data_IF_647436354993
#
_entry.id   IF_647436354993
#
_cell.length_a   1.000
_cell.length_b   1.000
_cell.length_c   1.000
_cell.angle_alpha   90.00
_cell.angle_beta   90.00
_cell.angle_gamma   90.00
#
_symmetry.space_group_name_H-M   'P 1'
#
loop_
_entity.id
_entity.type
_entity.pdbx_description
1 polymer ?
#
# COMPACT_ATOMS: atom_id res chain seq x y z
N UNK A 1 -11.83 -8.19 -17.36
CA UNK A 1 -10.78 -8.82 -17.25
C UNK A 1 -10.93 -10.39 -16.97
N UNK A 2 -10.88 -11.26 -17.81
CA UNK A 2 -11.35 -12.53 -17.33
C UNK A 2 -10.09 -13.40 -16.04
N UNK A 3 -10.92 -13.81 -15.12
CA UNK A 3 -9.95 -14.78 -14.04
C UNK A 3 -9.09 -15.81 -14.43
N UNK A 4 -7.85 -15.62 -13.86
CA UNK A 4 -6.72 -16.53 -14.28
C UNK A 4 -6.78 -17.85 -13.47
N UNK A 5 -6.83 -18.91 -13.91
CA UNK A 5 -6.32 -20.34 -12.97
C UNK A 5 -4.91 -19.85 -11.98
N UNK A 6 -5.50 -20.59 -10.93
CA UNK A 6 -4.19 -20.30 -9.61
C UNK A 6 -3.76 -19.13 -9.46
N UNK A 7 -4.57 -17.75 -9.32
CA UNK A 7 -4.25 -16.48 -9.17
C UNK A 7 -5.14 -15.48 -8.39
N UNK A 8 -4.65 -15.15 -7.51
CA UNK A 8 -5.53 -14.40 -6.75
C UNK A 8 -5.46 -12.89 -6.76
N UNK A 9 -6.34 -12.32 -6.82
CA UNK A 9 -6.53 -10.59 -7.18
C UNK A 9 -6.31 -9.65 -6.34
N UNK A 10 -5.94 -9.20 -6.07
CA UNK A 10 -5.83 -8.32 -5.06
C UNK A 10 -5.85 -6.74 -4.54
N UNK A 11 -6.50 -6.23 -4.38
CA UNK A 11 -6.47 -4.77 -3.84
C UNK A 11 -5.36 -4.05 -2.76
N UNK A 12 -4.59 -3.00 -3.31
CA UNK A 12 -3.42 -2.69 -2.31
C UNK A 12 -4.79 -1.66 -2.05
N UNK A 13 -5.11 -1.35 -0.63
CA UNK A 13 -6.19 0.02 -0.40
C UNK A 13 -5.40 0.61 0.55
N UNK A 14 -5.03 2.35 0.05
CA UNK A 14 -4.36 3.30 0.87
C UNK A 14 -5.50 4.05 1.57
N UNK A 15 -6.74 3.53 1.53
CA UNK A 15 -8.00 4.95 1.92
C UNK A 15 -8.38 5.93 1.29
N UNK A 16 -6.93 6.40 0.54
CA UNK A 16 -7.08 7.57 -0.35
C UNK A 16 -8.02 7.29 -1.62
N UNK A 17 -8.42 8.85 -1.94
CA UNK A 17 -9.10 8.80 -3.19
C UNK A 17 -9.31 7.89 -4.28
N UNK A 18 -7.90 7.62 -4.68
CA UNK A 18 -7.32 7.02 -5.81
C UNK A 18 -7.79 5.43 -5.84
N UNK A 19 -6.92 4.56 -4.53
CA UNK A 19 -7.91 3.37 -3.74
C UNK A 19 -8.95 3.23 -3.84
N UNK A 20 -9.70 3.84 -3.45
CA UNK A 20 -11.28 3.43 -3.04
C UNK A 20 -11.67 3.91 -4.97
N UNK A 21 -11.23 4.58 -5.34
CA UNK A 21 -11.73 4.65 -6.84
C UNK A 21 -11.52 3.85 -7.81
N UNK A 22 -10.41 2.82 -7.18
CA UNK A 22 -10.07 1.56 -7.92
C UNK A 22 -10.70 0.70 -7.84
N UNK A 23 -11.56 0.42 -6.28
CA UNK A 23 -12.32 -0.44 -5.92
C UNK A 23 -13.35 -0.29 -6.41
N UNK A 24 -14.28 1.13 -6.79
CA UNK A 24 -15.19 1.19 -7.53
C UNK A 24 -15.22 0.77 -8.73
N UNK A 25 -14.12 1.12 -9.59
CA UNK A 25 -13.96 0.56 -10.92
C UNK A 25 -13.77 -0.98 -11.24
N UNK A 26 -13.15 -1.50 -10.34
CA UNK A 26 -13.03 -3.13 -9.97
C UNK A 26 -14.47 -3.74 -10.16
N UNK A 27 -15.42 -3.04 -9.27
CA UNK A 27 -16.63 -3.64 -9.58
C UNK A 27 -17.30 -3.07 -10.40
N UNK A 28 -17.64 -2.50 -10.83
CA UNK A 28 -18.02 -1.50 -12.25
C UNK A 28 -18.08 -2.47 -13.95
N UNK A 29 -16.77 -2.69 -13.58
CA UNK A 29 -16.00 -3.57 -14.54
C UNK A 29 -16.11 -4.78 -14.84
N UNK A 30 -16.69 -5.57 -13.50
CA UNK A 30 -16.80 -6.88 -13.28
C UNK A 30 -15.80 -7.80 -13.08
N UNK A 31 -14.58 -6.58 -12.78
CA UNK A 31 -13.09 -7.83 -12.29
C UNK A 31 -12.99 -8.93 -11.36
N UNK A 32 -12.53 -9.35 -11.17
CA UNK A 32 -11.76 -10.51 -10.08
C UNK A 32 -11.50 -9.60 -9.02
N UNK A 33 -11.74 -10.18 -7.92
CA UNK A 33 -10.98 -9.29 -6.30
C UNK A 33 -11.29 -10.35 -5.30
N UNK A 34 -10.01 -11.18 -4.84
CA UNK A 34 -10.68 -12.08 -4.24
C UNK A 34 -9.76 -11.22 -2.86
N UNK A 35 -9.50 -10.34 -2.44
CA UNK A 35 -8.22 -9.92 -1.56
C UNK A 35 -8.26 -8.34 -1.28
N UNK A 36 -8.50 -7.70 -0.32
CA UNK A 36 -8.39 -6.55 -0.31
C UNK A 36 -7.54 -6.35 1.20
N UNK A 37 -6.24 -5.38 0.69
CA UNK A 37 -4.86 -5.13 1.87
C UNK A 37 -4.54 -4.39 1.84
N UNK A 38 -4.79 -3.73 3.28
CA UNK A 38 -4.20 -2.30 4.04
C UNK A 38 -2.59 -2.64 4.87
N UNK A 39 -1.73 -1.47 4.25
CA UNK A 39 -0.59 -1.57 5.11
C UNK A 39 -0.20 -0.70 6.08
N UNK A 40 -0.64 -0.85 7.45
CA UNK A 40 -0.41 -0.08 8.19
C UNK A 40 1.06 0.51 8.53
N UNK A 41 1.08 1.69 8.83
CA UNK A 41 2.12 2.50 9.64
C UNK A 41 1.77 2.71 10.91
N UNK A 42 2.69 1.97 11.96
CA UNK A 42 2.66 2.13 13.36
C UNK A 42 4.10 2.94 13.88
N UNK A 43 3.76 3.89 14.90
CA UNK A 43 4.74 4.99 15.25
C UNK A 43 5.28 4.29 16.15
N UNK A 44 4.65 3.69 16.98
CA UNK A 44 5.19 2.96 17.86
C UNK A 44 4.69 1.31 18.16
N UNK A 45 4.76 0.72 19.31
CA UNK A 45 4.13 -0.56 19.07
C UNK A 45 2.91 -0.79 19.22
N UNK A 46 2.59 0.32 20.09
CA UNK A 46 1.12 0.57 20.44
C UNK A 46 0.41 2.26 20.15
N UNK A 47 1.29 2.38 19.35
CA UNK A 47 0.59 3.72 18.96
C UNK A 47 0.63 3.82 16.97
N UNK A 48 -0.56 3.79 16.87
CA UNK A 48 -0.80 3.86 15.34
C UNK A 48 -0.36 5.36 15.07
N UNK A 49 0.74 5.36 13.44
CA UNK A 49 0.76 6.73 12.82
C UNK A 49 -0.51 7.44 12.02
N UNK A 50 -1.54 6.81 12.10
CA UNK A 50 -2.71 8.06 11.55
C UNK A 50 -2.92 8.80 12.95
N UNK A 51 -3.79 9.91 12.68
CA UNK A 51 -4.28 10.66 13.42
C UNK A 51 -5.82 10.01 13.67
N UNK A 52 -6.08 10.15 14.90
CA UNK A 52 -7.68 9.79 15.39
C UNK A 52 -8.93 9.86 14.34
N UNK A 53 -8.64 11.40 13.41
CA UNK A 53 -10.19 10.93 12.80
C UNK A 53 -10.08 9.96 11.38
N UNK A 54 -8.75 9.36 10.87
CA UNK A 54 -8.30 8.74 9.59
C UNK A 54 -8.51 7.55 10.47
N UNK A 55 -8.42 6.96 11.96
CA UNK A 55 -8.60 6.00 12.31
C UNK A 55 -10.11 5.64 12.25
N UNK A 56 -11.17 6.46 12.71
CA UNK A 56 -12.39 6.22 12.56
C UNK A 56 -12.59 6.29 11.13
N UNK A 57 -12.21 6.46 10.22
CA UNK A 57 -12.71 7.01 8.71
C UNK A 57 -12.70 5.32 8.29
N UNK A 58 -11.17 5.21 8.78
CA UNK A 58 -11.08 3.59 8.41
C UNK A 58 -11.62 2.30 8.86
N UNK A 59 -12.23 2.59 10.27
CA UNK A 59 -13.49 1.54 10.49
C UNK A 59 -14.71 1.78 9.83
N UNK A 60 -15.09 2.84 9.62
CA UNK A 60 -16.43 2.81 9.08
C UNK A 60 -16.12 2.70 7.46
N UNK A 61 -15.07 2.80 6.73
CA UNK A 61 -15.00 2.40 5.44
C UNK A 61 -15.21 0.95 5.38
N UNK A 62 -14.06 0.12 6.28
CA UNK A 62 -14.04 -1.10 6.10
C UNK A 62 -15.20 -1.75 6.27
N UNK A 63 -16.43 -1.23 7.15
CA UNK A 63 -17.62 -1.65 7.87
C UNK A 63 -18.06 -1.98 6.31
N UNK A 64 -18.27 -0.53 5.11
CA UNK A 64 -18.82 -0.54 4.52
C UNK A 64 -18.29 -1.39 3.49
N UNK A 65 -17.16 -1.72 2.92
CA UNK A 65 -16.59 -2.59 2.44
C UNK A 65 -17.14 -3.97 2.76
N UNK A 66 -16.72 -4.19 3.49
CA UNK A 66 -17.31 -5.39 3.89
C UNK A 66 -18.80 -5.63 3.82
N UNK A 67 -19.63 -5.28 4.05
CA UNK A 67 -21.21 -4.86 3.56
C UNK A 67 -21.64 -4.63 1.72
N UNK A 68 -20.85 -4.14 1.47
CA UNK A 68 -21.15 -4.32 0.14
C UNK A 68 -20.09 -5.24 -0.79
N UNK A 69 -19.11 -5.39 -0.59
CA UNK A 69 -18.26 -6.70 -1.33
C UNK A 69 -18.08 -7.59 -1.05
N UNK A 70 -18.51 -7.94 0.52
CA UNK A 70 -18.26 -9.45 0.68
C UNK A 70 -16.84 -9.69 1.81
N UNK A 71 -16.01 -8.47 1.04
CA UNK A 71 -14.55 -9.11 1.77
C UNK A 71 -14.11 -8.25 3.12
N UNK A 72 -13.62 -9.01 3.98
CA UNK A 72 -13.18 -7.99 4.88
C UNK A 72 -10.96 -7.39 4.27
N UNK A 73 -10.90 -6.07 4.93
CA UNK A 73 -10.17 -5.71 4.31
C UNK A 73 -8.80 -5.72 5.45
N UNK A 74 -7.88 -6.91 4.90
CA UNK A 74 -6.68 -7.16 5.95
C UNK A 74 -5.51 -6.13 5.98
N UNK A 75 -5.42 -5.98 7.82
CA UNK A 75 -4.89 -4.84 7.93
C UNK A 75 -3.16 -5.48 8.38
N UNK A 76 -2.34 -4.97 7.85
CA UNK A 76 -1.14 -5.86 8.02
C UNK A 76 -0.31 -4.88 7.90
N UNK A 77 0.96 -4.91 9.10
CA UNK A 77 2.20 -4.29 9.82
C UNK A 77 2.99 -4.38 9.13
N UNK A 78 4.53 -3.56 9.17
CA UNK A 78 5.81 -4.24 8.85
C UNK A 78 6.48 -4.75 10.36
N UNK A 79 7.23 -5.64 10.69
CA UNK A 79 7.68 -5.91 11.83
C UNK A 79 8.75 -4.67 12.69
N UNK A 80 9.01 -3.61 11.90
CA UNK A 80 9.67 -2.61 12.55
C UNK A 80 8.51 -1.44 12.39
N UNK A 81 8.53 -0.84 13.96
CA UNK A 81 7.69 0.62 13.78
C UNK A 81 8.19 1.64 13.05
N UNK A 82 7.94 2.67 13.23
CA UNK A 82 9.09 4.26 12.52
C UNK A 82 9.50 4.73 13.60
N UNK A 83 9.48 4.60 15.07
CA UNK A 83 10.24 4.83 16.08
C UNK A 83 11.67 4.11 16.19
N UNK A 84 11.21 2.39 16.09
CA UNK A 84 12.87 1.87 15.99
C UNK A 84 13.29 1.76 14.88
N UNK A 85 12.64 2.45 13.45
CA UNK A 85 13.62 2.64 12.35
C UNK A 85 14.08 4.19 12.33
N UNK A 86 13.85 4.91 13.18
CA UNK A 86 14.04 6.53 13.48
C UNK A 86 15.65 6.25 14.19
N UNK A 87 15.66 5.46 15.41
CA UNK A 87 16.30 5.62 16.24
C UNK A 87 17.69 4.23 15.69
N UNK A 88 17.19 3.13 14.54
CA UNK A 88 18.16 2.38 14.21
C UNK A 88 19.72 3.03 13.90
N UNK A 89 20.47 2.76 14.41
CA UNK A 89 22.12 3.10 13.57
C UNK A 89 22.11 1.97 12.23
N UNK A 90 22.97 3.15 11.63
CA UNK A 90 23.44 2.59 10.30
C UNK A 90 24.85 2.09 10.42
N UNK A 91 24.44 1.05 9.83
CA UNK A 91 26.22 0.27 10.13
C UNK A 91 27.25 0.80 9.34
N UNK A 92 28.44 0.52 9.89
CA UNK A 92 29.93 1.24 9.33
C UNK A 92 30.03 0.95 7.65
N UNK A 93 29.11 -0.22 7.03
CA UNK A 93 29.20 0.25 5.56
C UNK A 93 28.23 1.02 4.91
N UNK A 94 27.46 1.66 5.68
CA UNK A 94 26.58 2.55 4.98
C UNK A 94 27.20 3.41 4.15
N UNK A 95 26.64 4.01 3.04
CA UNK A 95 27.06 4.68 1.96
C UNK A 95 26.86 6.15 2.64
N UNK A 96 26.14 6.02 3.06
CA UNK A 96 25.81 7.55 4.23
C UNK A 96 25.69 7.54 5.13
N UNK A 97 25.84 8.47 5.71
CA UNK A 97 26.07 8.68 7.66
C UNK A 97 26.40 7.55 8.44
N UNK A 98 27.53 6.40 7.82
CA UNK A 98 27.83 5.16 8.78
C UNK A 98 28.01 5.48 10.39
N UNK A 99 27.59 5.04 11.37
CA UNK A 99 27.18 4.85 12.77
C UNK A 99 26.17 6.09 12.98
N UNK A 100 25.75 7.06 12.50
CA UNK A 100 24.63 7.71 12.55
C UNK A 100 22.91 6.99 12.84
N UNK A 101 22.49 7.41 13.37
CA UNK A 101 20.87 7.52 13.26
C UNK A 101 20.17 7.51 11.88
N UNK A 102 19.25 6.57 11.53
CA UNK A 102 18.40 7.16 10.31
C UNK A 102 17.74 8.47 10.62
N UNK A 103 17.40 9.08 11.39
CA UNK A 103 16.45 10.33 11.71
C UNK A 103 15.29 10.41 11.15
N UNK A 104 15.02 11.41 10.41
CA UNK A 104 13.92 12.03 9.85
C UNK A 104 13.95 11.42 8.59
N UNK A 105 12.45 10.92 7.73
CA UNK A 105 12.65 10.24 6.56
C UNK A 105 12.67 11.43 5.44
N UNK A 106 14.07 12.80 4.98
CA UNK A 106 13.71 13.18 4.24
C UNK A 106 14.32 13.07 2.94
N UNK A 107 13.50 13.82 2.23
CA UNK A 107 13.70 13.20 0.56
C UNK A 107 15.32 13.18 0.04
N UNK A 108 15.97 13.86 0.48
CA UNK A 108 17.43 13.99 0.52
C UNK A 108 18.16 12.93 0.75
N UNK A 109 17.79 12.54 1.72
CA UNK A 109 18.28 11.29 2.82
C UNK A 109 17.84 9.99 1.91
N UNK A 110 16.71 9.94 1.56
CA UNK A 110 16.02 8.89 0.42
C UNK A 110 14.65 8.36 1.97
N UNK A 111 13.57 8.46 1.43
CA UNK A 111 11.91 8.58 2.38
C UNK A 111 12.27 6.79 2.93
N UNK A 112 12.74 6.33 3.89
CA UNK A 112 13.12 5.05 4.25
C UNK A 112 11.55 4.73 5.04
N UNK A 113 10.48 5.63 5.26
CA UNK A 113 9.51 5.50 5.69
C UNK A 113 8.55 4.41 4.68
N UNK A 114 9.18 4.89 3.89
CA UNK A 114 8.13 4.05 2.44
C UNK A 114 8.69 2.57 2.08
N UNK A 115 10.23 2.63 1.95
CA UNK A 115 10.42 1.60 1.70
C UNK A 115 10.60 0.03 3.13
N UNK A 116 10.76 0.98 3.96
CA UNK A 116 11.27 0.18 5.12
C UNK A 116 9.93 -0.06 6.13
N UNK A 117 9.21 0.52 5.92
CA UNK A 117 7.98 0.47 7.21
C UNK A 117 6.46 0.45 6.26
N UNK A 118 6.53 0.87 5.14
CA UNK A 118 4.78 0.75 4.38
C UNK A 118 4.98 -0.37 3.39
N UNK A 119 5.79 -0.40 2.65
CA UNK A 119 6.09 -1.61 1.78
C UNK A 119 6.26 -3.06 2.32
N UNK A 120 7.01 -3.22 3.08
CA UNK A 120 7.16 -4.84 2.93
C UNK A 120 5.93 -5.59 3.08
N UNK A 121 5.28 -5.37 4.23
CA UNK A 121 4.08 -6.15 3.86
C UNK A 121 2.85 -6.10 2.82
N UNK A 122 2.78 -5.01 1.59
CA UNK A 122 2.14 -5.14 0.77
C UNK A 122 3.40 -6.45 -0.39
N UNK A 123 4.90 -6.12 -0.31
CA UNK A 123 5.62 -7.10 -0.95
C UNK A 123 5.22 -8.01 -0.63
N UNK A 124 5.36 -8.68 0.58
CA UNK A 124 4.76 -10.02 0.81
C UNK A 124 3.67 -10.60 0.17
N UNK A 125 2.49 -10.03 -0.03
CA UNK A 125 1.40 -10.48 -1.03
C UNK A 125 1.65 -10.08 -2.26
N UNK A 126 2.24 -9.67 -2.39
CA UNK A 126 2.84 -9.76 -4.29
C UNK A 126 4.01 -10.73 -5.21
N UNK A 127 4.24 -12.04 -3.31
CA UNK A 127 4.54 -13.13 -4.04
C UNK A 127 3.54 -13.80 -4.71
N UNK A 128 4.05 -14.72 -5.30
CA UNK A 128 3.37 -16.33 -5.79
C UNK A 128 2.66 -16.02 -7.14
N UNK A 129 2.55 -15.13 -7.65
CA UNK A 129 1.84 -14.88 -8.96
C UNK A 129 0.47 -13.90 -8.80
N UNK A 130 0.26 -13.25 -7.68
CA UNK A 130 -0.57 -12.48 -7.71
C UNK A 130 -0.96 -11.57 -8.73
N UNK A 131 -2.36 -11.18 -8.77
CA UNK A 131 -2.38 -10.03 -9.67
C UNK A 131 -2.75 -8.98 -8.22
N UNK A 132 -1.83 -7.58 -8.68
CA UNK A 132 -2.47 -6.35 -7.58
C UNK A 132 -2.80 -5.55 -7.72
N UNK A 133 -3.89 -5.23 -7.69
CA UNK A 133 -4.82 -3.53 -8.32
C UNK A 133 -4.03 -2.35 -7.19
N UNK A 134 -3.25 -1.03 -7.85
CA UNK A 134 -2.92 -0.17 -7.23
C UNK A 134 -3.61 1.17 -7.61
N UNK A 135 -4.09 1.96 -7.46
CA UNK A 135 -4.89 3.22 -7.79
C UNK A 135 -3.70 3.98 -7.83
N UNK A 136 -3.70 4.57 -9.18
CA UNK A 136 -2.59 5.75 -9.15
C UNK A 136 -3.69 6.33 -10.47
N UNK A 137 -3.63 7.91 -9.96
CA UNK A 137 -4.38 8.86 -10.94
C UNK A 137 -3.17 9.37 -12.19
N UNK A 138 -4.59 9.88 -13.08
CA UNK A 138 -3.87 9.95 -14.37
C UNK A 138 -3.25 11.02 -14.76
N UNK A 139 -3.21 11.82 -13.40
CA UNK A 139 -1.87 12.93 -13.66
C UNK A 139 -0.10 12.60 -12.73
N UNK A 140 -0.21 11.31 -12.33
CA UNK A 140 1.08 10.93 -11.95
C UNK A 140 1.36 9.74 -12.88
N UNK A 141 2.25 10.18 -13.84
CA UNK A 141 2.49 9.50 -15.18
C UNK A 141 4.14 8.92 -14.14
N UNK A 142 4.81 9.48 -13.86
CA UNK A 142 5.89 9.13 -12.85
C UNK A 142 5.81 7.66 -12.59
N UNK A 143 4.56 7.62 -11.64
CA UNK A 143 4.12 6.14 -11.34
C UNK A 143 3.74 5.37 -11.77
N UNK A 144 3.20 5.35 -13.25
CA UNK A 144 2.76 4.48 -14.12
C UNK A 144 4.22 3.74 -14.58
N UNK A 145 5.41 4.47 -15.32
CA UNK A 145 6.69 4.00 -15.60
C UNK A 145 7.45 3.33 -14.66
N UNK A 146 7.36 3.00 -13.00
CA UNK A 146 7.38 2.96 -12.04
C UNK A 146 7.08 1.48 -11.50
N UNK A 147 5.82 0.91 -12.38
CA UNK A 147 5.42 -0.31 -12.34
C UNK A 147 5.90 -1.07 -13.29
N UNK A 148 7.29 -1.45 -12.93
CA UNK A 148 7.96 -2.35 -14.04
C UNK A 148 7.80 -3.75 -14.17
N UNK A 149 6.61 -3.95 -13.57
CA UNK A 149 5.86 -5.35 -13.40
C UNK A 149 4.43 -5.68 -14.47
N UNK A 150 4.19 -6.18 -15.65
CA UNK A 150 3.27 -6.97 -15.99
C UNK A 150 2.23 -7.21 -15.15
N UNK A 151 2.20 -7.17 -13.85
CA UNK A 151 1.46 -8.06 -12.94
C UNK A 151 0.64 -7.23 -11.79
N UNK A 152 1.17 -5.64 -12.24
CA UNK A 152 0.59 -4.32 -11.34
C UNK A 152 -0.56 -3.77 -12.80
N UNK A 153 -1.53 -4.09 -12.64
CA UNK A 153 -3.05 -3.52 -13.54
C UNK A 153 -3.08 -2.29 -12.72
N UNK A 154 -3.17 -0.92 -13.07
CA UNK A 154 -4.02 0.33 -13.11
C UNK A 154 -5.69 0.32 -13.21
N UNK A 155 -6.22 0.06 -12.32
CA UNK A 155 -7.21 0.05 -12.68
C UNK A 155 -7.97 1.12 -13.03
N UNK A 156 -7.72 2.08 -13.17
CA UNK A 156 -8.00 3.07 -13.55
C UNK A 156 -7.44 3.99 -14.81
N UNK A 157 -7.84 3.50 -16.39
CA UNK A 157 -6.95 4.06 -17.27
C UNK A 157 -8.42 5.20 -17.88
N UNK A 158 -8.42 6.34 -17.43
CA UNK A 158 -10.08 7.16 -18.14
C UNK A 158 -10.16 6.76 -19.61
N UNK A 159 -11.27 5.88 -19.93
CA UNK A 159 -11.51 6.04 -21.41
C UNK A 159 -12.83 6.57 -21.12
N UNK A 160 -12.83 8.44 -20.51
CA UNK A 160 -13.86 8.94 -20.74
C UNK A 160 -12.87 10.50 -21.68
N UNK A 161 -13.16 9.63 -22.72
CA UNK A 161 -13.20 11.13 -23.97
C UNK A 161 -14.15 11.13 -24.59
#
# INVERSE_FOLDING_TARGET
MKRQPNTQYILSLSYGKDSLACLAAIEQLGWPLDRIVHSEVWATNTIPADLPPMIEFKKKADKIIKERYGIEVEHTRAKRTYEERFYTVRTEKAKKRPGMIYGWPFSVTGAWCNSDVKMPPLKAVEKGGNIVYIGIAADEPNRFHSLSDTKKIPAYRNRLG
#
